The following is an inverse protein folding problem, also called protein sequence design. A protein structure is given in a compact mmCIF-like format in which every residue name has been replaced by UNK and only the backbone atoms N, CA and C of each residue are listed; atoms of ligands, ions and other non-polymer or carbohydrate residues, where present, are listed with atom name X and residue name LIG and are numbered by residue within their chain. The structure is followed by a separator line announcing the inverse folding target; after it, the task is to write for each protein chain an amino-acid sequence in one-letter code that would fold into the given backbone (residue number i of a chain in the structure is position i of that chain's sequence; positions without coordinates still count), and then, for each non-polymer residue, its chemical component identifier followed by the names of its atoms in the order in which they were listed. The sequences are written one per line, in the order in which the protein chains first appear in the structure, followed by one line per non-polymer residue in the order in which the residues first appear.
data_IF_826204286403
#
_entry.id   IF_826204286403
#
_cell.length_a   1.000
_cell.length_b   1.000
_cell.length_c   1.000
_cell.angle_alpha   90.00
_cell.angle_beta   90.00
_cell.angle_gamma   90.00
#
_symmetry.space_group_name_H-M   'P 1'
#
loop_
_entity.id
_entity.type
_entity.pdbx_description
1 polymer ?
#
# COMPACT_ATOMS: atom_id res chain seq x y z
N UNK A 1 -0.48 2.86 -17.22
CA UNK A 1 -1.39 3.38 -16.82
C UNK A 1 -1.25 3.61 -15.52
N UNK A 2 -2.07 5.06 -14.74
CA UNK A 2 -2.05 4.78 -13.73
C UNK A 2 -3.15 4.78 -13.16
N UNK A 3 -3.34 3.93 -11.57
CA UNK A 3 -3.91 3.65 -11.51
C UNK A 3 -4.63 3.70 -9.68
N UNK A 4 -5.65 4.53 -8.96
CA UNK A 4 -5.51 4.78 -7.86
C UNK A 4 -5.24 3.93 -6.83
N UNK A 5 -5.00 3.96 -5.78
CA UNK A 5 -4.52 2.91 -4.62
C UNK A 5 -5.81 1.70 -4.50
N UNK A 6 -5.28 0.94 -4.22
CA UNK A 6 -6.62 -0.53 -3.92
C UNK A 6 -5.60 -1.45 -3.30
N UNK A 7 -7.19 -2.37 -2.68
CA UNK A 7 -6.72 -3.48 -1.83
C UNK A 7 -6.09 -4.22 -2.52
N UNK A 8 -5.54 -4.80 -2.85
CA UNK A 8 -4.87 -6.37 -3.75
C UNK A 8 -5.37 -7.63 -2.70
N UNK A 9 -5.08 -7.62 -1.68
CA UNK A 9 -4.88 -8.95 -0.92
C UNK A 9 -4.92 -8.92 0.75
N UNK A 10 -6.11 -8.79 1.38
CA UNK A 10 -6.48 -8.63 2.77
C UNK A 10 -5.78 -9.92 3.84
N UNK A 11 -5.40 -9.73 4.82
CA UNK A 11 -4.72 -10.55 5.72
C UNK A 11 -5.79 -11.49 6.10
N UNK A 12 -5.81 -12.73 5.47
CA UNK A 12 -6.79 -13.79 5.35
C UNK A 12 -7.23 -14.37 6.89
N UNK A 13 -5.57 -14.67 7.27
CA UNK A 13 -6.04 -15.55 8.70
C UNK A 13 -6.76 -14.86 9.83
N UNK A 14 -6.15 -13.43 9.99
CA UNK A 14 -7.06 -12.62 11.06
C UNK A 14 -8.53 -12.61 10.78
N UNK A 15 -8.93 -12.00 9.72
CA UNK A 15 -10.05 -11.83 9.45
C UNK A 15 -10.61 -13.32 9.27
N UNK A 16 -10.52 -14.23 8.59
CA UNK A 16 -11.29 -15.80 9.22
C UNK A 16 -11.60 -16.11 10.44
N UNK A 17 -10.42 -15.98 11.67
CA UNK A 17 -10.46 -16.33 12.79
C UNK A 17 -11.11 -15.75 13.31
N UNK A 18 -11.36 -14.38 13.33
CA UNK A 18 -12.64 -13.57 14.11
C UNK A 18 -13.80 -13.74 13.34
N UNK A 19 -14.09 -14.12 12.13
CA UNK A 19 -15.40 -14.73 11.39
C UNK A 19 -15.79 -15.74 11.93
N UNK A 20 -14.84 -17.11 11.81
CA UNK A 20 -14.68 -18.00 12.71
C UNK A 20 -15.41 -18.14 13.80
N UNK A 21 -14.63 -17.07 15.12
CA UNK A 21 -14.92 -17.13 16.46
C UNK A 21 -16.36 -16.76 16.65
N UNK A 22 -16.94 -15.33 16.05
CA UNK A 22 -18.29 -14.80 15.52
C UNK A 22 -19.55 -16.00 15.58
N UNK A 23 -18.89 -16.66 13.92
CA UNK A 23 -20.09 -17.67 13.45
C UNK A 23 -20.02 -18.74 15.11
N UNK A 24 -19.36 -19.68 15.20
CA UNK A 24 -19.13 -20.23 16.63
C UNK A 24 -19.67 -19.92 17.93
N UNK A 25 -19.40 -18.39 18.35
CA UNK A 25 -20.46 -18.17 19.43
C UNK A 25 -22.15 -17.89 18.66
N UNK A 26 -22.61 -17.65 17.59
CA UNK A 26 -23.41 -17.62 17.36
C UNK A 26 -24.33 -18.51 17.37
N UNK A 27 -23.40 -19.67 16.96
CA UNK A 27 -24.15 -21.30 16.85
C UNK A 27 -24.49 -21.64 18.31
N UNK A 28 -23.58 -21.52 19.10
CA UNK A 28 -23.32 -21.59 21.06
C UNK A 28 -24.69 -20.70 20.78
N UNK A 29 -24.72 -19.51 20.87
CA UNK A 29 -26.01 -19.03 21.05
C UNK A 29 -27.46 -19.45 20.80
N UNK A 30 -27.83 -19.71 20.04
CA UNK A 30 -28.61 -20.63 19.19
C UNK A 30 -29.17 -21.64 19.76
N UNK A 31 -28.33 -22.65 20.06
CA UNK A 31 -28.08 -23.47 20.30
C UNK A 31 -28.45 -23.79 22.23
N UNK A 32 -27.77 -22.09 22.86
CA UNK A 32 -28.60 -22.15 24.38
C UNK A 32 -29.58 -21.92 24.65
N UNK A 33 -30.36 -20.94 23.53
CA UNK A 33 -31.62 -20.86 23.34
C UNK A 33 -32.54 -21.90 23.16
N UNK A 34 -32.20 -22.71 21.81
CA UNK A 34 -33.16 -23.77 21.96
C UNK A 34 -33.02 -24.53 23.10
N UNK A 35 -32.12 -25.26 23.64
CA UNK A 35 -32.12 -25.97 24.79
C UNK A 35 -32.56 -25.68 26.09
N UNK A 36 -32.74 -24.30 26.16
CA UNK A 36 -33.56 -23.77 27.15
C UNK A 36 -35.01 -23.85 26.85
N UNK A 37 -35.40 -23.80 25.62
CA UNK A 37 -36.95 -23.41 25.33
C UNK A 37 -37.35 -25.25 25.50
N UNK A 38 -36.54 -26.16 24.99
CA UNK A 38 -36.32 -27.21 25.01
C UNK A 38 -36.79 -27.98 26.63
N UNK A 39 -36.07 -27.50 27.34
CA UNK A 39 -35.79 -27.69 28.93
C UNK A 39 -37.10 -27.45 29.73
N UNK A 40 -37.95 -26.52 29.41
CA UNK A 40 -38.89 -25.76 29.60
C UNK A 40 -40.07 -26.65 29.21
N UNK A 41 -40.31 -27.05 27.93
CA UNK A 41 -41.33 -27.86 27.35
C UNK A 41 -41.17 -29.32 27.92
N UNK A 42 -40.17 -29.96 27.69
CA UNK A 42 -39.91 -31.27 28.03
C UNK A 42 -38.23 -31.74 29.06
N UNK A 43 -38.70 -31.72 30.28
CA UNK A 43 -37.57 -31.38 31.64
C UNK A 43 -37.08 -33.07 31.68
N UNK A 44 -37.73 -33.97 31.20
CA UNK A 44 -37.35 -35.33 31.36
C UNK A 44 -36.19 -35.66 29.75
N UNK A 45 -35.99 -34.24 28.95
CA UNK A 45 -35.35 -35.33 27.72
C UNK A 45 -34.81 -33.94 26.83
N UNK A 46 -33.94 -33.03 28.40
CA UNK A 46 -33.15 -31.84 28.12
C UNK A 46 -31.99 -32.87 27.30
N UNK A 47 -31.29 -32.54 26.11
CA UNK A 47 -29.85 -32.10 25.84
C UNK A 47 -28.92 -31.90 26.77
N UNK A 48 -27.63 -32.99 26.87
CA UNK A 48 -26.05 -31.74 27.61
C UNK A 48 -26.27 -30.40 27.35
N UNK A 49 -26.20 -29.71 28.91
CA UNK A 49 -25.88 -28.40 28.45
C UNK A 49 -24.70 -28.23 28.59
N UNK A 50 -24.42 -27.11 27.31
CA UNK A 50 -22.60 -27.43 26.99
C UNK A 50 -22.91 -25.82 27.27
N UNK A 51 -23.61 -25.18 27.30
CA UNK A 51 -22.96 -23.28 27.80
C UNK A 51 -24.43 -22.78 28.01
N UNK A 52 -23.92 -21.90 29.20
CA UNK A 52 -25.24 -20.74 29.30
C UNK A 52 -26.11 -19.99 28.49
N UNK A 53 -27.01 -19.46 28.27
CA UNK A 53 -27.52 -18.28 27.52
C UNK A 53 -26.22 -17.01 27.97
N UNK A 54 -26.34 -16.37 29.02
CA UNK A 54 -25.39 -15.67 29.59
C UNK A 54 -23.80 -15.15 29.06
N UNK A 55 -23.72 -16.57 29.41
CA UNK A 55 -21.98 -17.07 28.46
C UNK A 55 -22.06 -16.95 27.06
N UNK A 56 -22.99 -17.45 26.24
CA UNK A 56 -22.78 -17.56 24.79
C UNK A 56 -23.26 -16.20 24.44
N UNK A 57 -24.03 -15.38 25.10
CA UNK A 57 -24.10 -13.68 24.61
C UNK A 57 -22.95 -13.38 24.76
N UNK A 58 -22.32 -13.30 26.18
CA UNK A 58 -20.67 -12.57 26.54
C UNK A 58 -19.82 -13.08 25.18
N UNK A 59 -19.97 -13.95 25.08
CA UNK A 59 -19.12 -14.68 23.87
C UNK A 59 -19.06 -14.08 22.67
N UNK A 60 -20.45 -13.98 22.09
CA UNK A 60 -20.83 -13.20 20.69
C UNK A 60 -20.44 -11.75 21.05
N UNK A 61 -21.11 -11.09 22.09
CA UNK A 61 -20.31 -9.81 22.01
C UNK A 61 -19.24 -8.96 21.79
N UNK A 62 -18.07 -10.09 22.65
CA UNK A 62 -16.86 -10.17 22.99
C UNK A 62 -16.40 -10.15 21.50
N UNK A 63 -16.81 -11.15 20.72
CA UNK A 63 -16.14 -11.72 19.71
C UNK A 63 -16.60 -11.01 18.46
N UNK A 64 -18.14 -10.53 17.96
CA UNK A 64 -18.57 -9.43 17.46
C UNK A 64 -17.90 -8.07 17.55
N UNK A 65 -17.67 -7.69 18.86
CA UNK A 65 -17.13 -6.63 19.33
C UNK A 65 -15.84 -6.34 18.68
N UNK A 66 -14.57 -7.71 18.93
CA UNK A 66 -13.46 -7.36 18.35
C UNK A 66 -13.30 -7.61 16.62
N UNK A 67 -14.17 -8.03 15.90
CA UNK A 67 -14.47 -8.07 14.49
C UNK A 67 -14.92 -6.73 14.03
N UNK A 68 -15.63 -5.87 14.78
CA UNK A 68 -15.84 -4.29 14.36
C UNK A 68 -14.29 -3.54 14.92
N UNK A 69 -13.83 -3.29 15.94
CA UNK A 69 -12.89 -2.77 16.29
C UNK A 69 -11.62 -3.00 15.51
N UNK A 70 -11.44 -4.07 14.67
CA UNK A 70 -10.61 -4.91 13.71
C UNK A 70 -10.87 -3.61 12.52
N UNK A 71 -12.28 -3.78 12.28
CA UNK A 71 -12.50 -2.97 10.99
C UNK A 71 -12.53 -1.80 11.14
N UNK A 72 -12.70 -1.21 12.09
CA UNK A 72 -12.25 0.50 12.74
C UNK A 72 -11.00 0.70 12.64
N UNK A 73 -9.80 -0.21 13.18
CA UNK A 73 -8.81 0.14 13.06
C UNK A 73 -8.25 -0.33 11.57
N UNK A 74 -8.56 -1.10 10.71
CA UNK A 74 -7.42 -1.34 9.72
C UNK A 74 -7.90 0.00 8.88
N UNK A 75 -9.31 0.59 9.24
CA UNK A 75 -9.83 1.81 8.17
C UNK A 75 -8.84 2.92 9.25
N UNK A 76 -8.34 2.90 10.23
CA UNK A 76 -8.00 3.86 10.61
C UNK A 76 -6.28 4.18 10.27
N UNK A 77 -5.64 2.93 10.44
CA UNK A 77 -4.25 2.42 10.25
C UNK A 77 -4.18 2.35 8.23
N UNK A 78 -5.00 2.51 7.48
CA UNK A 78 -5.29 2.60 6.11
C UNK A 78 -3.51 3.64 5.35
N UNK A 79 -3.02 3.11 4.72
CA UNK A 79 -2.07 3.24 4.09
C UNK A 79 -2.49 4.76 3.17
N UNK A 80 -1.77 5.94 2.93
CA UNK A 80 -2.30 6.73 1.88
C UNK A 80 -1.05 7.53 1.12
N UNK A 81 -1.26 6.35 -0.04
CA UNK A 81 -0.15 6.55 -0.90
C UNK A 81 0.35 7.96 -1.79
N UNK A 82 1.10 8.56 -1.52
CA UNK A 82 1.11 9.93 -2.49
C UNK A 82 2.31 9.91 -3.11
N UNK A 83 2.64 10.49 -4.54
CA UNK A 83 3.47 10.90 -5.23
C UNK A 83 3.80 12.28 -5.20
N UNK A 84 5.15 12.92 -5.12
CA UNK A 84 5.12 14.51 -4.95
C UNK A 84 6.56 14.61 -6.36
N UNK A 85 6.70 15.48 -7.26
CA UNK A 85 7.61 15.36 -8.23
C UNK A 85 7.81 17.28 -8.41
N UNK A 86 8.88 17.64 -8.12
CA UNK A 86 9.44 19.23 -7.75
C UNK A 86 10.95 19.39 -8.04
N UNK A 87 11.60 20.67 -8.74
CA UNK A 87 12.54 20.62 -9.16
C UNK A 87 13.60 21.01 -7.85
N UNK A 88 14.63 20.64 -7.84
CA UNK A 88 15.28 20.74 -6.91
C UNK A 88 17.17 20.66 -7.44
N UNK A 89 18.10 21.28 -6.50
CA UNK A 89 19.05 21.61 -6.81
C UNK A 89 20.20 20.13 -6.29
N UNK A 90 20.54 19.53 -7.50
CA UNK A 90 21.65 17.82 -6.89
C UNK A 90 22.39 18.36 -5.76
N UNK A 91 23.33 19.33 -4.92
CA UNK A 91 24.02 19.51 -4.16
C UNK A 91 23.81 21.53 -3.92
N UNK A 92 24.07 21.12 -2.86
CA UNK A 92 24.20 22.64 -2.22
C UNK A 92 25.40 23.48 -2.99
N UNK A 93 24.78 24.32 -3.76
CA UNK A 93 25.83 25.22 -4.37
C UNK A 93 25.74 24.87 -5.48
N UNK A 94 25.16 23.99 -6.34
CA UNK A 94 25.25 23.60 -7.76
C UNK A 94 23.96 24.21 -8.37
N UNK A 95 24.15 24.74 -10.13
CA UNK A 95 23.16 25.18 -10.56
C UNK A 95 22.48 24.32 -11.74
N UNK A 96 22.91 23.17 -11.01
CA UNK A 96 22.07 22.42 -11.97
C UNK A 96 20.94 21.69 -11.51
N UNK A 97 19.37 21.58 -11.86
CA UNK A 97 18.29 21.85 -11.90
C UNK A 97 17.71 20.02 -11.84
N UNK A 98 17.56 19.47 -11.03
CA UNK A 98 16.91 18.44 -11.29
C UNK A 98 15.42 18.01 -11.19
N UNK A 99 14.53 17.53 -11.82
CA UNK A 99 13.90 16.81 -11.28
C UNK A 99 13.09 15.95 -10.21
N UNK A 100 13.21 16.01 -8.93
CA UNK A 100 13.24 15.27 -7.72
C UNK A 100 11.54 14.52 -7.74
N UNK A 101 11.98 13.50 -7.12
CA UNK A 101 10.29 12.91 -7.08
C UNK A 101 10.54 11.86 -5.88
N UNK A 102 9.49 12.26 -5.09
CA UNK A 102 9.20 12.02 -3.63
C UNK A 102 8.14 10.99 -3.65
N UNK A 103 8.24 9.33 -2.78
CA UNK A 103 6.85 8.80 -1.85
C UNK A 103 6.58 9.58 -0.85
N UNK A 104 5.57 9.54 0.01
CA UNK A 104 4.71 9.84 0.93
C UNK A 104 3.84 8.98 1.11
N UNK A 105 3.67 8.52 2.79
CA UNK A 105 2.84 7.81 3.20
C UNK A 105 2.12 9.28 4.25
N UNK A 106 0.70 9.68 3.77
CA UNK A 106 0.13 10.44 4.09
C UNK A 106 -0.68 9.89 5.37
N UNK A 107 -0.12 8.55 5.44
CA UNK A 107 -1.73 8.50 6.70
C UNK A 107 -0.71 8.11 8.29
N UNK A 108 -1.22 8.37 9.66
CA UNK A 108 -0.18 8.71 10.54
C UNK A 108 0.36 7.40 10.42
N UNK A 109 0.10 6.43 10.43
CA UNK A 109 0.38 4.72 11.18
C UNK A 109 1.83 4.02 9.66
N UNK A 110 2.88 3.87 10.09
CA UNK A 110 3.85 3.09 9.22
C UNK A 110 3.31 2.08 8.29
N UNK A 111 3.46 1.95 6.97
CA UNK A 111 3.34 0.78 6.09
C UNK A 111 4.83 0.23 5.74
N UNK A 112 4.62 -0.77 5.25
CA UNK A 112 6.12 -1.62 4.84
C UNK A 112 6.09 -1.47 3.71
N UNK A 113 7.22 -1.45 2.28
CA UNK A 113 7.55 -2.19 1.30
C UNK A 113 7.35 -3.25 0.81
N UNK A 114 6.20 -3.88 0.02
CA UNK A 114 6.44 -4.99 -0.33
C UNK A 114 7.01 -5.52 -1.32
N UNK A 115 6.73 -4.47 -2.81
CA UNK A 115 7.35 -4.80 -3.54
C UNK A 115 7.71 -3.35 -4.17
N UNK A 116 8.38 -3.23 -5.43
CA UNK A 116 8.64 -2.15 -5.84
C UNK A 116 9.06 -2.05 -7.69
N UNK A 117 7.94 -2.23 -8.80
CA UNK A 117 7.96 -2.08 -9.94
C UNK A 117 7.99 -0.33 -10.88
N UNK A 118 8.76 -1.01 -11.75
CA UNK A 118 8.95 0.17 -13.07
C UNK A 118 8.11 -0.17 -13.93
N UNK A 119 7.87 1.00 -15.05
CA UNK A 119 7.75 0.71 -16.32
C UNK A 119 8.03 1.99 -16.92
N UNK A 120 8.84 1.89 -18.29
CA UNK A 120 9.77 2.96 -18.68
C UNK A 120 9.01 3.18 -20.26
N UNK A 121 8.48 4.28 -20.70
CA UNK A 121 8.24 4.62 -22.21
C UNK A 121 9.30 5.41 -22.37
N UNK A 122 10.04 5.53 -23.49
CA UNK A 122 11.26 6.34 -24.29
C UNK A 122 10.29 7.08 -24.90
N UNK A 123 11.10 8.33 -25.30
CA UNK A 123 10.92 9.26 -26.07
C UNK A 123 10.68 8.57 -27.66
N UNK A 124 9.73 8.54 -28.55
CA UNK A 124 9.74 8.23 -29.77
C UNK A 124 8.84 6.80 -30.15
N UNK A 125 9.26 6.06 -28.20
CA UNK A 125 8.01 5.42 -28.22
C UNK A 125 6.37 4.94 -28.65
N UNK A 126 5.70 4.21 -29.46
CA UNK A 126 4.77 4.51 -29.98
C UNK A 126 3.96 4.70 -28.73
N UNK A 127 2.68 5.05 -28.36
CA UNK A 127 1.93 6.02 -27.19
C UNK A 127 1.23 4.84 -26.52
N UNK A 128 0.60 3.55 -27.80
CA UNK A 128 -0.06 2.53 -27.22
C UNK A 128 0.47 1.27 -26.54
N UNK A 129 2.14 1.02 -26.75
CA UNK A 129 2.71 0.10 -26.73
C UNK A 129 2.30 -0.26 -24.96
N UNK A 130 1.62 -1.65 -24.71
CA UNK A 130 2.02 -1.79 -23.07
C UNK A 130 3.50 -2.27 -23.41
N UNK A 131 4.32 -1.48 -22.01
CA UNK A 131 5.12 -1.30 -21.40
C UNK A 131 5.09 -2.61 -20.38
N UNK A 132 6.15 -3.23 -20.00
CA UNK A 132 6.35 -4.36 -19.47
C UNK A 132 6.69 -4.37 -18.05
N UNK A 133 6.27 -4.22 -16.68
CA UNK A 133 6.60 -3.64 -15.71
C UNK A 133 8.06 -4.90 -15.14
N UNK A 134 8.79 -3.90 -14.78
CA UNK A 134 10.58 -3.90 -14.50
C UNK A 134 10.77 -4.39 -13.32
N UNK A 135 11.78 -5.18 -12.74
CA UNK A 135 12.32 -5.16 -11.71
C UNK A 135 13.42 -3.73 -11.63
N UNK A 136 13.92 -3.83 -10.42
CA UNK A 136 15.07 -2.43 -10.53
C UNK A 136 16.10 -2.39 -10.99
N UNK A 137 16.80 -3.81 -10.95
CA UNK A 137 17.71 -3.85 -11.87
C UNK A 137 17.43 -3.93 -13.39
N UNK A 138 16.92 -4.11 -14.11
CA UNK A 138 16.23 -4.05 -15.16
C UNK A 138 15.99 -2.94 -15.63
N UNK A 139 15.45 -2.04 -15.06
CA UNK A 139 15.10 -0.60 -15.21
C UNK A 139 16.57 -0.13 -15.18
N UNK A 140 17.47 -0.15 -14.39
CA UNK A 140 18.54 0.53 -14.54
C UNK A 140 19.86 0.21 -15.98
N UNK A 141 19.23 -1.25 -16.10
CA UNK A 141 19.70 -1.82 -17.45
C UNK A 141 18.97 -1.59 -18.88
N UNK A 142 18.03 -0.86 -18.85
CA UNK A 142 17.36 0.03 -19.83
C UNK A 142 17.33 1.18 -20.01
N UNK A 143 17.77 1.73 -18.63
CA UNK A 143 18.02 3.12 -18.91
C UNK A 143 19.87 3.33 -19.12
N UNK A 144 20.67 2.31 -18.91
CA UNK A 144 21.81 2.31 -19.61
C UNK A 144 22.06 2.48 -20.96
N UNK A 145 20.92 0.96 -21.41
CA UNK A 145 20.98 0.75 -22.95
C UNK A 145 20.89 1.98 -23.61
N UNK A 146 19.95 3.15 -23.39
CA UNK A 146 19.61 4.14 -24.05
C UNK A 146 20.68 5.12 -23.82
N UNK A 147 21.49 4.54 -23.03
CA UNK A 147 22.89 5.97 -22.89
C UNK A 147 22.76 6.99 -21.60
N UNK A 148 21.73 6.03 -20.78
CA UNK A 148 21.61 7.60 -19.47
C UNK A 148 22.24 7.25 -18.49
N UNK A 149 23.48 7.58 -18.18
CA UNK A 149 24.29 7.46 -16.94
C UNK A 149 23.76 7.35 -15.77
N UNK A 150 23.56 6.29 -14.72
CA UNK A 150 23.49 6.07 -13.51
C UNK A 150 23.99 7.18 -12.55
N UNK A 151 23.29 8.35 -11.86
CA UNK A 151 23.84 8.95 -10.88
C UNK A 151 24.37 10.37 -11.56
N UNK A 152 24.43 10.25 -12.54
CA UNK A 152 24.64 11.88 -13.62
C UNK A 152 23.85 12.26 -14.42
N UNK A 153 22.78 11.58 -15.30
CA UNK A 153 21.72 11.44 -15.92
C UNK A 153 20.39 11.64 -15.18
N UNK A 154 20.84 11.09 -14.48
CA UNK A 154 19.81 10.36 -13.33
C UNK A 154 19.36 9.43 -12.44
N UNK A 155 18.88 9.17 -11.18
CA UNK A 155 18.94 8.44 -9.77
C UNK A 155 17.65 7.77 -9.77
N UNK A 156 17.85 6.52 -9.30
CA UNK A 156 16.44 5.76 -8.84
C UNK A 156 17.17 4.77 -8.14
N UNK A 157 16.45 4.96 -6.74
CA UNK A 157 16.77 4.45 -5.56
C UNK A 157 15.92 3.23 -5.42
N UNK A 158 16.76 2.33 -4.88
CA UNK A 158 16.56 0.94 -4.88
C UNK A 158 15.77 0.98 -3.39
N UNK A 159 14.11 0.43 -3.34
CA UNK A 159 13.90 0.04 -2.30
C UNK A 159 13.07 -1.49 -2.23
N UNK A 160 14.34 -2.02 -0.96
CA UNK A 160 13.80 -3.29 -0.35
C UNK A 160 12.66 -3.77 0.28
N UNK A 161 12.46 -4.96 -0.47
CA UNK A 161 10.99 -5.36 0.33
C UNK A 161 11.19 -5.70 1.47
N UNK A 162 10.45 -5.28 2.52
CA UNK A 162 10.56 -4.63 4.35
C UNK A 162 11.11 -3.04 4.50
N UNK A 163 11.52 -1.90 3.52
CA UNK A 163 11.60 -0.87 4.14
C UNK A 163 10.38 -0.45 4.60
N UNK A 164 10.49 0.57 5.47
CA UNK A 164 9.27 0.88 6.00
C UNK A 164 9.51 2.66 5.37
N UNK A 165 7.74 2.99 5.32
CA UNK A 165 7.50 4.05 4.69
C UNK A 165 6.69 4.55 6.54
N UNK A 166 7.25 5.53 7.01
CA UNK A 166 6.76 5.82 8.37
C UNK A 166 5.44 6.58 7.65
N UNK A 167 4.00 6.84 8.50
CA UNK A 167 3.38 7.70 8.51
C UNK A 167 3.62 9.42 8.62
N UNK A 168 3.34 10.26 7.37
CA UNK A 168 3.87 11.37 7.09
C UNK A 168 5.03 11.83 6.39
N UNK A 169 6.00 10.87 6.70
CA UNK A 169 7.44 11.28 5.95
C UNK A 169 7.22 11.20 4.47
N UNK A 170 8.01 11.48 3.94
CA UNK A 170 8.47 11.90 2.51
C UNK A 170 9.77 10.71 2.01
N UNK A 171 10.21 10.27 1.16
CA UNK A 171 11.25 9.58 0.62
C UNK A 171 11.97 10.06 -0.46
N UNK A 172 12.82 10.06 -0.67
CA UNK A 172 13.23 10.50 -2.62
C UNK A 172 13.01 8.54 -3.16
N UNK A 173 12.34 9.15 -4.41
CA UNK A 173 11.98 7.60 -4.89
C UNK A 173 13.70 7.66 -6.16
N UNK A 174 13.99 9.11 -6.26
CA UNK A 174 15.17 9.20 -7.39
C UNK A 174 14.48 10.85 -7.75
N UNK A 175 15.74 10.96 -8.73
CA UNK A 175 15.66 12.45 -9.40
C UNK A 175 16.28 12.11 -11.06
N UNK A 176 15.80 13.37 -11.28
CA UNK A 176 16.20 13.09 -13.53
C UNK A 176 16.01 14.65 -13.69
N UNK A 177 17.58 14.57 -14.39
CA UNK A 177 18.29 15.52 -14.91
C UNK A 177 17.65 15.75 -16.31
N UNK A 178 18.10 16.77 -16.82
CA UNK A 178 17.72 17.68 -18.20
C UNK A 178 17.93 16.51 -19.28
N UNK A 179 18.89 15.58 -19.57
CA UNK A 179 19.38 14.91 -20.55
C UNK A 179 17.53 13.74 -20.53
N UNK A 180 17.91 12.86 -18.82
CA UNK A 180 16.90 11.92 -18.78
C UNK A 180 15.19 12.03 -18.93
N UNK A 181 15.47 13.45 -18.75
CA UNK A 181 13.71 13.48 -18.83
C UNK A 181 13.31 14.23 -20.16
N UNK A 182 14.63 15.06 -21.19
CA UNK A 182 14.48 14.72 -22.52
C UNK A 182 14.23 13.41 -23.36
N UNK A 183 14.51 12.15 -22.92
CA UNK A 183 14.78 10.73 -22.96
C UNK A 183 13.52 10.15 -22.42
N UNK A 184 13.31 10.13 -21.75
CA UNK A 184 12.22 9.55 -20.84
C UNK A 184 10.58 10.75 -20.80
N UNK A 185 9.46 9.40 -22.01
CA UNK A 185 8.68 10.40 -21.99
C UNK A 185 7.80 9.69 -20.46
N UNK A 186 7.68 8.83 -20.25
CA UNK A 186 7.02 8.46 -18.67
C UNK A 186 7.66 6.99 -17.99
N UNK A 187 7.60 7.96 -16.79
CA UNK A 187 8.33 6.53 -15.85
C UNK A 187 7.49 6.21 -14.66
N UNK A 188 6.65 5.18 -14.99
CA UNK A 188 5.98 4.69 -14.29
C UNK A 188 6.17 3.98 -13.41
N UNK A 189 5.83 4.43 -11.70
CA UNK A 189 6.21 3.12 -10.13
C UNK A 189 4.87 2.50 -9.93
N UNK A 190 4.75 1.48 -9.61
CA UNK A 190 3.85 0.68 -8.74
C UNK A 190 4.66 0.03 -7.51
N UNK A 191 3.89 0.58 -6.47
CA UNK A 191 4.14 0.47 -5.26
C UNK A 191 3.54 -0.30 -4.74
N UNK A 192 3.96 -1.62 -4.16
CA UNK A 192 2.99 -2.14 -3.14
C UNK A 192 3.55 -2.19 -2.14
N UNK A 193 2.49 -1.97 -0.60
CA UNK A 193 2.80 -1.58 0.83
C UNK A 193 1.72 -2.55 1.53
N UNK A 194 2.60 -3.07 2.71
CA UNK A 194 1.84 -3.92 3.74
C UNK A 194 1.53 -2.94 4.69
N UNK A 195 0.22 -2.28 5.46
CA UNK A 195 0.06 -1.71 6.30
C UNK A 195 0.00 -2.87 7.70
N UNK A 196 -0.39 -1.99 9.01
CA UNK A 196 0.14 -2.32 10.22
C UNK A 196 -0.72 -3.62 10.40
N UNK A 197 -2.07 -3.77 9.77
CA UNK A 197 -2.86 -4.67 10.41
C UNK A 197 -2.90 -5.90 9.22
N UNK A 198 -1.47 -5.89 8.31
CA UNK A 198 -0.95 -6.90 7.26
C UNK A 198 -1.86 -6.75 5.86
N UNK A 199 -2.58 -6.05 5.83
CA UNK A 199 -3.65 -5.94 4.44
C UNK A 199 -2.42 -4.77 2.79
N UNK A 200 -2.40 -5.66 2.23
CA UNK A 200 -1.72 -5.48 0.65
C UNK A 200 -1.98 -4.39 0.10
N UNK A 201 -1.51 -3.14 -0.30
CA UNK A 201 -1.86 -2.17 -0.89
C UNK A 201 -1.17 -2.31 -2.20
N UNK A 202 -1.67 -1.56 -3.61
CA UNK A 202 -0.91 -1.25 -4.32
C UNK A 202 -1.43 0.37 -4.71
N UNK A 203 -0.43 1.11 -5.32
CA UNK A 203 -0.95 2.19 -6.26
C UNK A 203 0.26 2.70 -7.29
N UNK A 204 -0.40 2.70 -8.37
CA UNK A 204 0.47 3.52 -9.65
C UNK A 204 0.50 4.63 -9.89
N UNK A 205 1.65 5.20 -10.34
CA UNK A 205 1.53 6.61 -10.74
C UNK A 205 2.80 6.88 -11.75
N UNK A 206 3.07 7.96 -12.10
CA UNK A 206 3.92 8.54 -13.26
C UNK A 206 4.71 9.53 -12.72
N UNK A 207 5.96 9.05 -12.47
CA UNK A 207 6.97 10.54 -11.85
C UNK A 207 7.20 11.41 -12.79
N UNK A 208 6.53 11.51 -13.40
CA UNK A 208 6.79 12.64 -14.22
C UNK A 208 5.36 13.30 -14.72
N UNK A 209 4.28 12.69 -14.24
CA UNK A 209 2.84 14.03 -14.17
C UNK A 209 3.13 15.28 -13.55
N UNK A 210 3.11 16.56 -13.89
CA UNK A 210 3.23 17.97 -13.77
C UNK A 210 4.99 18.38 -13.62
N UNK A 211 6.09 17.21 -13.80
CA UNK A 211 6.92 17.71 -14.79
C UNK A 211 7.55 19.04 -15.07
N UNK A 212 8.44 19.72 -14.72
CA UNK A 212 8.78 21.06 -15.40
C UNK A 212 10.00 20.60 -15.88
N UNK A 213 9.93 20.57 -17.55
CA UNK A 213 11.46 19.78 -18.35
C UNK A 213 12.61 21.05 -18.69
N UNK A 214 11.80 22.18 -18.26
CA UNK A 214 13.08 23.39 -18.12
C UNK A 214 12.71 24.43 -16.88
N UNK A 215 13.21 23.93 -15.65
CA UNK A 215 12.91 24.96 -14.85
C UNK A 215 14.01 26.28 -15.11
N UNK A 216 13.52 26.75 -14.60
CA UNK A 216 14.14 28.20 -14.21
C UNK A 216 14.80 28.71 -12.42
N UNK A 217 13.77 27.80 -11.53
CA UNK A 217 14.07 27.96 -10.10
C UNK A 217 13.43 26.95 -9.69
N UNK A 218 14.77 26.31 -8.49
CA UNK A 218 14.52 25.22 -7.58
C UNK A 218 12.93 25.99 -6.51
N UNK A 219 12.72 24.79 -5.92
CA UNK A 219 11.62 24.62 -5.46
C UNK A 219 11.77 25.23 -3.82
N UNK A 220 11.69 25.96 -2.95
CA UNK A 220 12.09 26.12 -1.98
C UNK A 220 11.69 25.83 -0.82
N UNK A 221 11.42 24.03 -0.79
CA UNK A 221 11.43 23.61 0.25
C UNK A 221 11.45 21.91 0.00
N UNK A 222 12.65 21.43 -0.17
CA UNK A 222 12.76 20.17 -0.33
C UNK A 222 13.27 19.49 0.99
#
# INVERSE_FOLDING_TARGET
MESPQRIIRRNWVFWQLLICLVGVAGLLLVYAVVQQNLARTNPGGAPIQLLDVQSATAALLTTGSGLLARGQYATATRPIIGFDGRVIRMSPGSDELVWGCQIRNGAQDAATVWDLRYSVQFAGDAPSAPTPWLEFDALVEELERIGLRTDVDCMVKMWARGAPLAGQERAMIGWFGPRAMSTIHALRVRVQVVDRVGDLHERSHNLFNGARRTPEQATLDW
#
